data_IF_663707671468
#
_entry.id   IF_663707671468
#
_cell.length_a   1.000
_cell.length_b   1.000
_cell.length_c   1.000
_cell.angle_alpha   90.00
_cell.angle_beta   90.00
_cell.angle_gamma   90.00
#
_symmetry.space_group_name_H-M   'P 1'
#
loop_
_entity.id
_entity.type
_entity.pdbx_description
1 polymer ?
#
# COMPACT_ATOMS: atom_id res chain seq x y z
N UNK A 1 16.02 6.01 37.91
CA UNK A 1 14.73 5.39 38.28
C UNK A 1 13.75 6.56 38.98
N UNK A 2 12.70 5.62 38.33
CA UNK A 2 11.37 6.73 38.09
C UNK A 2 10.96 7.12 36.70
N UNK A 3 10.96 6.53 35.82
CA UNK A 3 9.51 5.89 35.24
C UNK A 3 8.62 6.39 34.92
N UNK A 4 8.65 6.95 33.41
CA UNK A 4 8.15 7.21 32.54
C UNK A 4 6.85 6.39 31.75
N UNK A 5 5.71 6.37 32.25
CA UNK A 5 4.86 5.72 31.67
C UNK A 5 4.45 6.18 30.29
N UNK A 6 4.25 5.90 29.35
CA UNK A 6 3.50 5.53 27.97
C UNK A 6 2.12 5.97 27.80
N UNK A 7 0.92 6.41 26.99
CA UNK A 7 -0.13 6.17 26.84
C UNK A 7 -1.06 7.27 27.46
N UNK A 8 -1.38 8.42 27.28
CA UNK A 8 -2.77 8.65 26.49
C UNK A 8 -2.95 8.82 25.39
N UNK A 9 -4.23 8.08 25.04
CA UNK A 9 -5.05 7.49 23.41
C UNK A 9 -5.81 9.08 23.37
N UNK A 10 -5.16 9.79 22.61
CA UNK A 10 -6.26 10.93 21.79
C UNK A 10 -7.38 9.76 20.60
N UNK A 11 -8.51 9.89 21.29
CA UNK A 11 -9.47 8.73 20.44
C UNK A 11 -10.43 9.99 19.56
N UNK A 12 -10.07 10.45 18.09
CA UNK A 12 -11.22 10.94 17.24
C UNK A 12 -10.71 11.77 16.17
N UNK A 13 -10.15 10.72 15.26
CA UNK A 13 -10.83 11.43 13.61
C UNK A 13 -11.59 10.53 12.87
N UNK A 14 -11.86 10.69 12.14
CA UNK A 14 -13.29 9.77 11.46
C UNK A 14 -12.84 8.64 10.49
N UNK A 15 -12.70 7.55 10.80
CA UNK A 15 -12.68 6.07 10.26
C UNK A 15 -13.63 6.23 9.06
N UNK A 16 -12.68 6.41 7.50
CA UNK A 16 -13.70 5.87 6.25
C UNK A 16 -13.56 4.67 6.83
N UNK A 17 -14.90 3.96 6.77
CA UNK A 17 -14.77 2.17 6.26
C UNK A 17 -14.08 2.03 4.99
N UNK A 18 -13.43 0.93 4.33
CA UNK A 18 -13.54 0.33 2.98
C UNK A 18 -14.56 -0.36 3.23
N UNK A 19 -15.16 0.17 2.22
CA UNK A 19 -16.64 -0.74 1.88
C UNK A 19 -16.16 -1.46 0.36
N UNK A 20 -16.06 -2.73 0.42
CA UNK A 20 -16.28 -4.06 -0.81
C UNK A 20 -15.73 -3.96 -1.76
N UNK A 21 -14.82 -5.00 -2.55
CA UNK A 21 -14.89 -5.92 -3.56
C UNK A 21 -14.29 -5.24 -5.05
N UNK A 22 -13.64 -4.39 -4.91
CA UNK A 22 -12.52 -4.63 -6.07
C UNK A 22 -11.78 -5.27 -6.00
N UNK A 23 -10.57 -6.37 -6.77
CA UNK A 23 -9.41 -6.35 -6.23
C UNK A 23 -8.38 -5.37 -5.98
N UNK A 24 -8.87 -5.43 -4.78
CA UNK A 24 -8.00 -4.89 -3.73
C UNK A 24 -6.82 -6.24 -3.47
N UNK A 25 -4.98 -5.78 -4.08
CA UNK A 25 -3.90 -6.73 -3.14
C UNK A 25 -4.63 -6.74 -1.76
N UNK A 26 -4.63 -7.71 -1.23
CA UNK A 26 -4.82 -8.30 0.03
C UNK A 26 -3.72 -7.48 0.87
N UNK A 27 -4.17 -6.00 1.39
CA UNK A 27 -3.04 -5.45 2.13
C UNK A 27 -2.45 -6.36 3.57
N UNK A 28 -1.42 -6.26 3.59
CA UNK A 28 -0.47 -7.26 4.27
C UNK A 28 0.37 -6.38 5.69
N UNK A 29 0.42 -5.09 5.20
CA UNK A 29 1.14 -4.13 6.21
C UNK A 29 0.58 -2.78 6.14
N UNK A 30 0.51 -2.02 7.55
CA UNK A 30 0.10 -0.62 7.54
C UNK A 30 1.19 -0.29 8.39
N UNK A 31 1.53 0.91 7.48
CA UNK A 31 2.40 1.78 7.89
C UNK A 31 2.33 3.41 7.99
N UNK A 32 2.99 3.82 9.61
CA UNK A 32 2.96 5.19 9.65
C UNK A 32 4.53 5.93 8.94
N UNK A 33 4.61 6.74 8.29
CA UNK A 33 5.58 7.29 7.48
C UNK A 33 6.04 8.89 8.13
N UNK A 34 6.84 9.13 8.49
CA UNK A 34 7.45 10.31 8.85
C UNK A 34 8.70 10.82 7.99
N UNK A 35 8.73 12.23 7.81
CA UNK A 35 10.64 12.79 7.40
C UNK A 35 11.43 12.78 8.42
N UNK A 36 12.61 11.80 8.10
CA UNK A 36 13.88 11.40 9.39
C UNK A 36 14.55 12.93 9.60
N UNK A 37 14.53 13.79 8.59
CA UNK A 37 15.10 14.70 9.10
C UNK A 37 14.27 16.21 9.34
N UNK A 38 12.72 15.75 9.44
CA UNK A 38 11.55 16.78 9.72
C UNK A 38 11.03 17.21 11.41
N UNK A 39 10.35 17.65 11.11
CA UNK A 39 9.69 18.10 12.71
C UNK A 39 8.28 16.79 12.54
N UNK A 40 7.97 16.23 13.62
CA UNK A 40 7.15 15.35 13.80
C UNK A 40 5.50 15.51 13.39
N UNK A 41 5.30 16.80 12.80
CA UNK A 41 3.85 17.12 12.29
C UNK A 41 3.77 16.93 10.89
N UNK A 42 4.71 16.25 9.90
CA UNK A 42 4.19 15.84 8.78
C UNK A 42 4.84 14.09 8.46
N UNK A 43 3.42 13.76 8.77
CA UNK A 43 3.10 11.55 8.29
C UNK A 43 2.45 11.23 7.54
N UNK A 44 2.64 10.52 7.05
CA UNK A 44 1.30 9.91 5.86
C UNK A 44 1.39 8.38 6.28
N UNK A 45 -0.16 7.63 5.87
CA UNK A 45 0.04 6.27 6.37
C UNK A 45 0.09 5.59 5.04
N UNK A 46 0.72 4.59 5.13
CA UNK A 46 0.65 3.40 3.74
C UNK A 46 0.46 2.32 4.21
N UNK A 47 -0.90 1.74 3.23
CA UNK A 47 -0.83 0.61 2.96
C UNK A 47 -0.08 -1.06 2.19
N UNK A 48 0.57 -1.60 2.57
CA UNK A 48 2.04 -2.47 1.71
C UNK A 48 0.81 -3.53 1.40
N UNK A 49 1.20 -4.53 -0.10
CA UNK A 49 1.51 -3.91 -0.77
C UNK A 49 0.73 -2.34 -1.61
N UNK A 50 1.96 -1.37 -1.85
CA UNK A 50 1.54 -0.19 -2.16
C UNK A 50 1.85 0.08 -3.89
N UNK A 51 1.00 0.37 -4.96
CA UNK A 51 1.87 0.86 -5.94
C UNK A 51 2.34 1.67 -6.12
N UNK A 52 3.75 2.15 -7.34
CA UNK A 52 4.50 2.58 -7.58
C UNK A 52 3.78 4.08 -7.12
N UNK A 53 3.00 4.84 -7.71
CA UNK A 53 2.19 6.12 -7.40
C UNK A 53 1.48 5.93 -5.78
N UNK A 54 1.20 5.29 -5.37
CA UNK A 54 1.01 5.30 -3.74
C UNK A 54 2.31 5.55 -3.53
N UNK A 55 3.48 4.94 -3.58
CA UNK A 55 4.59 4.87 -2.48
C UNK A 55 5.14 6.83 -3.17
N UNK A 56 4.77 6.91 -4.48
CA UNK A 56 5.42 8.75 -4.43
C UNK A 56 4.51 9.68 -3.78
N UNK A 57 3.09 9.18 -4.03
CA UNK A 57 2.14 10.08 -3.10
C UNK A 57 2.25 9.98 -1.75
N UNK A 58 2.94 8.55 -1.03
CA UNK A 58 3.01 8.93 0.53
C UNK A 58 4.32 9.63 0.47
N UNK A 59 5.72 9.60 -0.15
CA UNK A 59 6.87 10.00 -0.01
C UNK A 59 6.55 12.18 -0.20
N UNK A 60 5.52 12.46 -0.87
CA UNK A 60 5.22 13.72 -1.43
C UNK A 60 4.23 14.33 -0.32
N UNK A 61 3.84 13.34 0.50
CA UNK A 61 3.02 13.99 1.69
C UNK A 61 3.88 14.05 2.81
N UNK A 62 5.07 13.49 3.11
CA UNK A 62 5.98 13.15 4.26
C UNK A 62 7.13 14.32 3.86
N UNK A 63 7.06 14.70 2.05
CA UNK A 63 7.78 15.83 1.64
C UNK A 63 9.50 15.28 1.64
N UNK A 64 9.34 13.64 1.65
CA UNK A 64 10.75 13.00 1.06
C UNK A 64 10.56 13.07 -0.57
N UNK A 65 11.96 12.83 -0.85
CA UNK A 65 12.29 12.58 -2.11
C UNK A 65 12.54 11.10 -2.34
N UNK A 66 13.02 10.45 -1.66
CA UNK A 66 13.40 9.53 -1.62
C UNK A 66 12.98 8.41 -0.28
N UNK A 67 12.91 7.37 -0.46
CA UNK A 67 12.62 6.31 0.47
C UNK A 67 13.32 6.08 1.79
N UNK A 68 14.67 6.54 1.40
CA UNK A 68 15.62 6.64 2.24
C UNK A 68 16.02 7.95 3.06
N UNK A 69 15.12 8.95 2.48
CA UNK A 69 15.07 10.01 3.77
C UNK A 69 13.61 9.86 5.03
N UNK A 70 13.06 8.51 4.90
CA UNK A 70 11.67 8.34 5.38
C UNK A 70 11.90 7.46 6.54
N UNK A 71 11.60 7.87 7.93
CA UNK A 71 11.32 7.08 9.20
C UNK A 71 9.90 6.46 8.81
N UNK A 72 9.97 5.10 8.80
CA UNK A 72 8.82 4.43 8.78
C UNK A 72 8.50 3.48 10.22
N UNK A 73 6.99 3.29 10.24
CA UNK A 73 7.34 2.19 11.64
C UNK A 73 5.62 1.50 10.86
N UNK A 74 6.17 -0.26 11.22
CA UNK A 74 4.40 -0.86 11.08
C UNK A 74 3.87 -1.16 12.11
N UNK A 75 2.86 -0.41 11.79
CA UNK A 75 1.36 -0.20 13.07
C UNK A 75 0.74 -1.40 12.86
N UNK A 76 0.52 -2.50 11.77
CA UNK A 76 -0.36 -2.69 11.66
C UNK A 76 0.12 -4.33 10.92
N UNK A 77 0.24 -5.50 11.54
CA UNK A 77 0.31 -7.05 10.76
C UNK A 77 -1.05 -7.38 9.80
N UNK A 78 -2.19 -6.86 9.11
CA UNK A 78 -3.34 -7.43 8.65
C UNK A 78 -3.08 -9.58 8.05
N UNK A 79 -2.17 -9.12 7.96
CA UNK A 79 -1.79 -10.97 7.52
C UNK A 79 -0.61 -11.12 8.49
N UNK A 80 0.08 -12.84 8.41
CA UNK A 80 1.62 -12.90 8.61
C UNK A 80 2.15 -12.32 9.56
N UNK A 81 1.21 -12.09 11.00
CA UNK A 81 1.80 -11.57 11.90
C UNK A 81 2.65 -12.05 12.79
N UNK A 82 3.30 -13.08 12.61
CA UNK A 82 4.80 -14.14 13.27
C UNK A 82 6.02 -12.97 12.66
N UNK A 83 5.43 -12.43 11.26
CA UNK A 83 6.72 -11.80 11.06
C UNK A 83 7.33 -10.50 11.99
N UNK A 84 6.08 -10.05 12.89
CA UNK A 84 6.97 -9.02 13.80
C UNK A 84 7.93 -9.43 14.62
N UNK A 85 7.96 -10.83 15.05
CA UNK A 85 9.37 -11.07 15.46
C UNK A 85 10.64 -11.39 15.11
N UNK A 86 10.87 -11.40 13.29
CA UNK A 86 11.68 -11.52 12.45
C UNK A 86 12.27 -10.53 11.96
N UNK A 87 11.31 -9.72 11.40
CA UNK A 87 11.59 -8.63 10.63
C UNK A 87 12.63 -7.66 10.93
N UNK A 88 13.72 -7.14 10.38
CA UNK A 88 14.47 -6.46 10.80
C UNK A 88 14.01 -4.84 10.91
N UNK A 89 14.39 -4.23 11.70
CA UNK A 89 13.44 -2.74 12.00
C UNK A 89 15.11 -1.62 10.65
N UNK A 90 15.87 -2.02 10.51
CA UNK A 90 17.07 -1.35 9.24
C UNK A 90 16.10 -2.11 7.77
N UNK A 91 14.88 -2.49 7.69
CA UNK A 91 14.50 -3.23 6.38
C UNK A 91 14.80 -1.73 5.09
N UNK A 92 14.43 -1.91 3.91
CA UNK A 92 14.24 -0.81 2.82
C UNK A 92 12.81 -1.00 3.00
N UNK A 93 12.09 0.29 2.92
CA UNK A 93 10.74 0.33 2.57
C UNK A 93 10.17 -0.33 1.27
N UNK A 94 11.27 -0.27 0.34
CA UNK A 94 10.94 -1.06 -0.99
C UNK A 94 10.92 -1.97 -0.97
N UNK A 95 12.05 -3.07 -0.70
CA UNK A 95 12.33 -4.47 -0.24
C UNK A 95 11.05 -4.52 1.06
N UNK A 96 10.69 -4.18 1.73
CA UNK A 96 9.13 -4.52 2.66
C UNK A 96 7.94 -4.32 1.93
N UNK A 97 7.76 -3.46 0.47
CA UNK A 97 6.57 -3.56 0.15
C UNK A 97 7.04 -4.55 -0.86
N UNK A 98 7.76 -5.19 -1.84
CA UNK A 98 8.46 -6.54 -2.06
C UNK A 98 7.72 -7.40 -1.63
N UNK A 99 8.17 -7.48 -0.18
CA UNK A 99 7.78 -8.72 0.17
C UNK A 99 6.47 -8.60 0.58
N UNK A 100 5.67 -7.29 1.27
CA UNK A 100 4.04 -7.61 0.96
C UNK A 100 3.80 -7.91 -0.38
N UNK A 101 3.78 -7.66 -1.21
CA UNK A 101 3.10 -7.51 -3.11
C UNK A 101 3.68 -9.46 -3.01
N UNK A 102 4.62 -9.93 -2.78
CA UNK A 102 4.72 -11.67 -2.81
C UNK A 102 3.64 -12.42 -1.75
N UNK A 103 3.78 -11.81 -0.78
CA UNK A 103 2.94 -12.29 0.31
C UNK A 103 1.48 -11.78 -0.26
N UNK A 104 1.20 -11.09 -0.37
CA UNK A 104 -0.18 -11.13 -0.92
C UNK A 104 -0.96 -12.06 -2.21
N UNK A 105 0.08 -12.48 -2.64
CA UNK A 105 -0.55 -13.39 -3.66
C UNK A 105 0.18 -14.52 -3.34
N UNK A 106 0.42 -15.06 -2.07
CA UNK A 106 0.47 -16.46 -1.80
C UNK A 106 -1.14 -17.11 -1.32
N UNK A 107 -0.90 -18.31 -2.10
CA UNK A 107 -2.56 -19.23 -1.50
C UNK A 107 -2.46 -19.39 0.09
N UNK A 108 -3.40 -20.75 0.21
CA UNK A 108 -3.42 -21.50 1.49
C UNK A 108 -2.27 -22.18 1.79
N UNK A 109 -1.85 -22.96 0.99
CA UNK A 109 -0.83 -23.61 0.65
C UNK A 109 0.57 -22.99 0.95
N UNK A 110 0.77 -22.07 0.48
CA UNK A 110 2.26 -21.57 -0.50
C UNK A 110 2.18 -20.52 1.53
N UNK A 111 0.76 -19.80 1.85
CA UNK A 111 0.94 -19.50 3.32
C UNK A 111 1.73 -20.03 4.28
N UNK A 112 0.96 -21.49 4.52
CA UNK A 112 1.81 -22.65 5.55
C UNK A 112 3.18 -23.03 4.94
N UNK A 113 3.94 -23.60 3.64
CA UNK A 113 4.99 -23.76 3.24
C UNK A 113 5.84 -22.39 3.34
N UNK A 114 5.93 -21.01 3.68
CA UNK A 114 6.07 -19.96 3.71
C UNK A 114 6.60 -19.81 5.44
N UNK A 115 5.29 -20.30 6.39
CA UNK A 115 5.55 -20.68 8.05
C UNK A 115 6.38 -21.36 8.17
N UNK A 116 6.49 -22.29 7.26
CA UNK A 116 6.99 -23.48 7.48
C UNK A 116 8.79 -23.61 7.18
N UNK A 117 8.97 -22.90 6.29
CA UNK A 117 10.57 -22.19 5.62
C UNK A 117 11.11 -21.44 6.52
N UNK A 118 10.32 -20.54 6.86
CA UNK A 118 10.35 -19.29 7.69
C UNK A 118 11.19 -19.83 9.24
N UNK A 119 10.30 -20.72 9.73
CA UNK A 119 10.72 -21.32 11.36
C UNK A 119 12.16 -22.27 10.79
N UNK A 120 12.19 -22.80 9.99
CA UNK A 120 13.36 -23.52 9.04
C UNK A 120 14.41 -22.75 9.56
N UNK A 121 14.21 -21.84 9.13
CA UNK A 121 15.42 -20.47 8.99
C UNK A 121 15.65 -20.13 10.38
N UNK A 122 14.32 -19.97 11.32
CA UNK A 122 14.86 -19.30 12.69
C UNK A 122 15.73 -20.90 13.20
N UNK A 123 15.35 -21.66 13.03
CA UNK A 123 16.11 -23.11 13.88
C UNK A 123 17.71 -23.08 13.33
N UNK A 124 18.17 -22.73 12.11
CA UNK A 124 19.32 -22.60 11.62
C UNK A 124 19.89 -21.14 12.34
N UNK A 125 19.44 -20.26 12.51
CA UNK A 125 19.95 -18.70 12.83
C UNK A 125 19.36 -18.16 14.21
N UNK A 126 20.30 -17.57 14.89
CA UNK A 126 19.95 -16.96 16.48
C UNK A 126 19.55 -15.68 15.66
N UNK A 127 18.34 -14.73 15.89
CA UNK A 127 18.07 -13.70 15.56
C UNK A 127 17.16 -12.95 14.48
N UNK A 128 17.29 -11.77 14.04
CA UNK A 128 16.46 -11.27 12.93
C UNK A 128 16.80 -11.81 11.82
N UNK A 129 16.15 -11.79 10.55
CA UNK A 129 15.90 -12.66 9.66
C UNK A 129 16.11 -11.22 8.54
N UNK A 130 16.98 -11.70 7.72
CA UNK A 130 17.62 -10.44 6.78
C UNK A 130 16.02 -10.47 5.89
N UNK A 131 15.51 -9.05 5.39
CA UNK A 131 14.42 -9.16 4.58
C UNK A 131 14.71 -9.60 3.39
N UNK A 132 15.99 -9.65 2.53
CA UNK A 132 15.93 -10.25 1.42
C UNK A 132 15.98 -11.99 2.16
N UNK A 133 16.20 -12.55 2.91
CA UNK A 133 15.69 -13.64 2.80
C UNK A 133 14.18 -14.07 2.98
N UNK A 134 13.06 -13.29 3.82
CA UNK A 134 12.18 -13.46 3.39
C UNK A 134 11.80 -13.90 2.15
N UNK A 135 12.55 -12.07 1.69
CA UNK A 135 11.48 -12.65 -0.53
C UNK A 135 12.16 -14.15 -0.97
N UNK A 136 13.03 -14.07 -0.34
CA UNK A 136 13.48 -15.50 -0.88
C UNK A 136 12.75 -17.00 -0.43
N UNK A 137 12.27 -16.65 0.82
CA UNK A 137 11.48 -17.40 1.36
C UNK A 137 9.79 -18.05 0.71
N UNK A 138 9.23 -16.39 0.74
CA UNK A 138 8.26 -16.12 -0.03
C UNK A 138 7.98 -16.65 -1.22
N UNK A 139 9.28 -15.91 -2.16
CA UNK A 139 9.26 -16.52 -3.99
C UNK A 139 9.64 -18.17 -3.81
N UNK A 140 9.66 -18.90 -2.81
CA UNK A 140 10.42 -20.69 -2.82
C UNK A 140 9.09 -20.87 -2.59
N UNK A 141 8.02 -20.34 -1.84
CA UNK A 141 6.90 -21.16 -0.77
C UNK A 141 6.41 -22.11 -2.10
N UNK A 142 6.57 -22.38 -3.24
CA UNK A 142 6.17 -23.80 -3.83
C UNK A 142 7.41 -25.03 -3.64
N UNK A 143 8.45 -24.47 -2.76
CA UNK A 143 9.44 -25.74 -2.90
C UNK A 143 9.06 -26.57 -1.72
N UNK A 144 7.99 -26.81 -1.11
CA UNK A 144 8.06 -27.60 0.50
C UNK A 144 6.61 -28.30 -0.41
N UNK A 145 6.49 -29.96 0.33
CA UNK A 145 5.05 -30.73 0.53
C UNK A 145 5.05 -30.13 2.12
N UNK A 146 3.97 -29.60 1.82
CA UNK A 146 2.61 -29.53 2.81
C UNK A 146 1.60 -30.40 3.35
N UNK A 147 2.03 -31.22 4.45
CA UNK A 147 1.20 -31.99 4.95
C UNK A 147 -0.19 -31.51 5.70
N UNK A 148 -0.97 -31.18 5.49
CA UNK A 148 -2.28 -30.07 6.74
C UNK A 148 -2.76 -31.10 7.72
N UNK A 149 -3.04 -32.38 7.99
CA UNK A 149 -3.50 -33.38 8.43
C UNK A 149 -2.91 -33.53 9.61
N UNK A 150 -0.94 -33.95 9.37
CA UNK A 150 0.10 -33.59 10.27
C UNK A 150 0.56 -32.51 11.24
N UNK A 151 -0.06 -32.40 12.54
CA UNK A 151 0.31 -31.61 13.41
C UNK A 151 0.99 -31.75 14.91
N UNK A 152 1.24 -32.88 15.09
CA UNK A 152 2.08 -33.26 15.82
C UNK A 152 2.89 -34.23 15.03
N UNK A 153 3.86 -35.01 15.79
CA UNK A 153 4.73 -36.15 15.54
C UNK A 153 3.75 -38.05 15.48
N UNK A 154 2.78 -37.86 16.11
CA UNK A 154 2.05 -38.97 16.12
C UNK A 154 1.46 -39.11 14.63
N UNK A 155 0.87 -37.96 14.57
CA UNK A 155 0.38 -37.88 13.26
C UNK A 155 0.79 -37.67 12.01
N UNK A 156 1.70 -37.12 11.85
CA UNK A 156 2.84 -37.94 10.86
C UNK A 156 3.78 -38.43 11.14
N UNK A 157 3.79 -39.80 11.73
CA UNK A 157 4.44 -41.73 11.94
C UNK A 157 2.83 -42.02 11.17
N UNK A 158 2.20 -41.76 11.56
CA UNK A 158 0.44 -42.38 11.20
C UNK A 158 0.55 -42.24 9.50
N UNK A 159 0.61 -41.08 8.86
CA UNK A 159 1.02 -40.42 7.54
C UNK A 159 1.60 -41.45 7.22
N UNK A 160 3.01 -41.43 7.58
CA UNK A 160 4.17 -42.40 6.76
C UNK A 160 3.80 -43.97 7.04
N UNK A 161 3.17 -43.76 8.16
CA UNK A 161 2.88 -45.97 8.03
C UNK A 161 1.65 -46.11 6.86
N UNK A 162 0.95 -45.42 7.37
CA UNK A 162 -0.65 -45.78 6.25
C UNK A 162 -0.49 -45.53 4.61
N UNK A 163 0.53 -44.89 4.20
CA UNK A 163 1.07 -44.63 2.70
C UNK A 163 2.22 -45.43 2.34
N UNK A 164 2.54 -46.19 2.80
CA UNK A 164 3.32 -47.58 2.87
C UNK A 164 5.13 -46.42 2.30
N UNK A 165 5.34 -45.63 3.27
CA UNK A 165 6.56 -44.27 2.97
C UNK A 165 7.51 -45.46 3.55
N UNK A 166 7.21 -46.32 4.73
CA UNK A 166 7.98 -47.07 5.63
C UNK A 166 8.23 -48.56 5.22
N UNK A 167 9.25 -48.98 4.18
CA UNK A 167 9.20 -50.67 3.70
C UNK A 167 9.15 -51.60 4.56
N UNK A 168 9.81 -51.41 5.76
CA UNK A 168 9.55 -52.11 6.99
C UNK A 168 8.30 -52.73 7.95
N UNK A 169 7.40 -51.46 7.29
CA UNK A 169 5.89 -51.84 8.05
C UNK A 169 5.01 -52.34 6.74
N UNK A 170 5.97 -52.70 5.48
CA UNK A 170 4.62 -52.80 4.76
C UNK A 170 4.18 -54.36 5.19
N UNK A 171 2.58 -54.31 4.47
CA UNK A 171 1.74 -56.02 5.11
C UNK A 171 2.02 -56.67 6.44
N UNK A 172 2.01 -55.69 7.65
CA UNK A 172 1.27 -55.58 8.82
C UNK A 172 0.10 -55.90 8.86
N UNK A 173 -0.48 -57.13 10.09
CA UNK A 173 -1.67 -57.02 10.13
C UNK A 173 -2.35 -56.04 10.96
N UNK A 174 -3.21 -55.44 10.43
CA UNK A 174 -4.39 -54.18 11.01
C UNK A 174 -4.17 -54.00 12.69
N UNK A 175 -3.68 -55.49 13.60
CA UNK A 175 -3.79 -55.52 14.61
C UNK A 175 -2.54 -54.45 15.47
N UNK A 176 -1.48 -54.93 14.42
CA UNK A 176 -0.42 -55.26 14.92
C UNK A 176 0.18 -53.62 13.97
N UNK A 177 -0.55 -53.25 13.44
CA UNK A 177 -0.78 -51.48 12.87
C UNK A 177 -0.98 -50.87 13.76
N UNK A 178 -1.99 -51.12 14.66
CA UNK A 178 -2.37 -49.67 15.46
C UNK A 178 -1.58 -49.87 16.84
N UNK A 179 -0.77 -51.09 17.60
CA UNK A 179 0.01 -50.74 17.99
C UNK A 179 1.44 -50.20 18.33
N UNK A 180 1.36 -49.71 16.46
CA UNK A 180 2.87 -48.87 16.46
C UNK A 180 3.24 -47.61 16.98
N UNK A 181 4.46 -47.06 17.44
CA UNK A 181 4.45 -46.03 18.03
C UNK A 181 4.42 -44.88 16.92
N UNK A 182 3.71 -44.44 16.49
CA UNK A 182 3.40 -43.66 15.50
C UNK A 182 4.22 -42.21 15.97
N UNK A 183 4.24 -41.68 17.24
CA UNK A 183 4.93 -40.61 17.64
C UNK A 183 6.48 -40.89 17.84
N UNK A 184 7.37 -41.89 18.08
CA UNK A 184 8.19 -42.26 17.81
C UNK A 184 8.62 -42.27 16.07
N UNK A 185 7.56 -42.81 15.41
CA UNK A 185 7.76 -43.04 13.79
C UNK A 185 8.34 -41.55 13.17
N UNK A 186 7.50 -40.47 13.69
CA UNK A 186 7.11 -39.68 12.67
C UNK A 186 8.27 -38.47 13.74
N UNK A 187 8.65 -38.45 14.59
CA UNK A 187 10.06 -37.58 15.34
C UNK A 187 10.95 -37.99 14.64
N UNK A 188 11.29 -38.99 14.30
CA UNK A 188 12.60 -39.97 13.66
C UNK A 188 12.33 -39.27 12.18
N UNK A 189 10.92 -39.41 11.47
CA UNK A 189 11.33 -38.69 10.25
C UNK A 189 11.26 -37.02 9.76
N UNK A 190 10.74 -36.49 10.77
CA UNK A 190 10.45 -35.15 11.12
C UNK A 190 11.89 -34.61 11.54
N UNK A 191 12.95 -35.04 11.94
CA UNK A 191 14.66 -35.45 12.11
C UNK A 191 15.31 -35.45 11.17
N UNK A 192 14.57 -36.44 10.32
CA UNK A 192 15.95 -37.03 9.14
C UNK A 192 15.65 -35.76 7.97
N UNK A 193 14.20 -35.59 8.09
CA UNK A 193 14.26 -34.65 6.99
C UNK A 193 14.09 -33.38 6.85
N UNK A 194 14.33 -32.59 8.39
CA UNK A 194 14.58 -31.46 8.62
C UNK A 194 12.62 -30.13 8.80
N UNK A 195 12.32 -31.16 8.68
CA UNK A 195 10.88 -30.65 8.71
C UNK A 195 9.89 -30.34 9.97
N UNK A 196 9.23 -29.35 9.61
CA UNK A 196 8.62 -28.51 10.97
C UNK A 196 7.14 -28.60 10.79
N UNK A 197 7.10 -28.13 12.12
CA UNK A 197 5.34 -28.07 12.36
C UNK A 197 4.58 -26.48 12.30
N UNK A 198 3.40 -26.40 11.84
CA UNK A 198 3.43 -25.00 11.67
C UNK A 198 1.84 -24.61 12.34
N UNK A 199 1.12 -23.60 12.36
CA UNK A 199 -0.46 -23.62 12.53
C UNK A 199 -1.05 -24.41 11.42
N UNK A 200 -0.61 -24.62 10.12
CA UNK A 200 -0.96 -25.40 9.46
C UNK A 200 -1.12 -26.59 8.26
N UNK A 201 0.05 -27.12 9.47
CA UNK A 201 0.25 -28.60 8.85
C UNK A 201 1.30 -28.81 9.49
N UNK A 202 2.13 -30.09 8.92
CA UNK A 202 3.73 -30.41 8.98
C UNK A 202 4.52 -29.61 7.45
N UNK A 203 5.18 -29.10 7.57
CA UNK A 203 6.05 -28.74 5.97
C UNK A 203 7.89 -29.41 6.26
N UNK A 204 7.91 -29.56 4.95
CA UNK A 204 9.26 -30.06 4.49
C UNK A 204 9.40 -29.67 3.41
N UNK A 205 10.83 -29.32 3.38
CA UNK A 205 11.36 -28.58 1.88
C UNK A 205 11.63 -29.98 0.98
N UNK A 206 11.02 -29.49 0.19
CA UNK A 206 11.43 -30.88 -0.97
C UNK A 206 11.99 -30.51 -2.03
N UNK A 207 12.40 -29.18 -2.86
CA UNK A 207 13.87 -28.87 -3.61
C UNK A 207 14.40 -27.92 -3.15
N UNK A 208 15.88 -27.62 -3.63
CA UNK A 208 16.48 -26.65 -3.42
C UNK A 208 15.85 -25.11 -3.58
N UNK A 209 16.24 -24.29 -2.83
CA UNK A 209 15.57 -22.78 -3.04
C UNK A 209 16.52 -22.02 -3.88
N UNK A 210 15.66 -21.44 -4.97
CA UNK A 210 15.99 -20.69 -5.84
C UNK A 210 17.21 -19.41 -5.22
N UNK A 211 18.03 -18.93 -6.19
CA UNK A 211 18.70 -18.11 -5.33
C UNK A 211 17.93 -16.58 -6.26
N UNK A 212 17.02 -15.91 -5.33
CA UNK A 212 16.23 -14.48 -6.26
C UNK A 212 16.88 -13.70 -5.69
N UNK A 213 16.79 -13.08 -7.08
CA UNK A 213 18.16 -11.22 -6.98
C UNK A 213 17.26 -9.89 -5.90
N UNK A 214 17.81 -9.98 -5.33
CA UNK A 214 16.63 -8.57 -5.02
C UNK A 214 15.84 -7.05 -6.12
N UNK A 215 14.93 -6.84 -5.67
CA UNK A 215 14.88 -6.05 -6.11
C UNK A 215 15.29 -4.85 -6.01
N UNK A 216 15.26 -4.20 -7.17
CA UNK A 216 16.25 -2.54 -7.26
C UNK A 216 15.58 -1.58 -6.37
N UNK A 217 16.23 -1.19 -5.95
CA UNK A 217 16.28 -0.27 -4.66
C UNK A 217 16.69 1.47 -5.03
N UNK A 218 16.04 2.36 -5.67
CA UNK A 218 14.87 2.43 -5.70
C UNK A 218 14.34 1.62 -6.70
N UNK A 219 12.62 1.18 -7.11
CA UNK A 219 12.34 0.67 -8.08
C UNK A 219 12.68 1.53 -9.46
N UNK A 220 12.24 0.78 -10.50
CA UNK A 220 12.35 1.59 -12.03
C UNK A 220 10.79 2.56 -11.64
N UNK A 221 10.83 3.82 -12.33
CA UNK A 221 9.93 4.88 -12.62
C UNK A 221 8.84 4.39 -13.65
N UNK A 222 7.38 3.85 -13.29
CA UNK A 222 6.67 4.14 -13.82
C UNK A 222 6.98 4.47 -15.63
N UNK A 223 6.51 4.03 -16.45
CA UNK A 223 6.27 5.08 -17.88
C UNK A 223 5.14 5.55 -18.26
N UNK A 224 4.13 4.98 -17.41
CA UNK A 224 2.55 5.36 -17.25
C UNK A 224 1.97 6.36 -16.12
N UNK A 225 1.24 7.11 -16.10
CA UNK A 225 0.48 8.09 -15.52
C UNK A 225 -0.83 7.88 -15.05
N UNK A 226 -1.23 6.51 -15.64
CA UNK A 226 -2.62 5.59 -15.15
C UNK A 226 -2.34 3.98 -15.50
N UNK A 227 -2.63 3.05 -15.13
CA UNK A 227 -2.20 1.76 -15.34
C UNK A 227 -3.79 1.22 -15.32
N UNK A 228 -4.35 0.89 -16.34
CA UNK A 228 -5.81 0.12 -16.52
C UNK A 228 -5.61 -1.10 -16.81
N UNK A 229 -6.36 -2.11 -16.24
CA UNK A 229 -6.85 -3.39 -16.80
C UNK A 229 -8.30 -3.12 -17.26
N UNK A 230 -8.42 -3.46 -18.45
CA UNK A 230 -9.72 -3.31 -19.52
C UNK A 230 -9.71 -4.39 -20.10
N UNK A 231 -11.45 -5.12 -19.47
CA UNK A 231 -12.13 -6.43 -20.44
C UNK A 231 -13.67 -5.90 -20.91
N UNK A 232 -13.54 -6.36 -21.62
CA UNK A 232 -14.76 -6.37 -22.47
C UNK A 232 -16.49 -6.64 -21.24
N UNK A 233 -17.43 -6.16 -21.76
CA UNK A 233 -18.34 -6.00 -20.70
C UNK A 233 -17.93 -5.03 -19.32
N UNK A 234 -19.51 -4.66 -18.68
CA UNK A 234 -19.15 -3.98 -17.54
C UNK A 234 -18.77 -4.90 -16.57
N UNK A 235 -17.69 -4.73 -15.56
CA UNK A 235 -17.31 -5.07 -13.91
C UNK A 235 -18.66 -5.30 -13.55
N UNK A 236 -19.07 -6.42 -12.62
CA UNK A 236 -20.14 -6.39 -12.02
C UNK A 236 -21.15 -7.45 -12.62
N UNK A 237 -21.26 -7.54 -13.77
CA UNK A 237 -22.60 -8.84 -14.53
C UNK A 237 -22.31 -10.45 -13.59
N UNK A 238 -21.14 -10.67 -13.22
CA UNK A 238 -21.60 -11.72 -11.94
C UNK A 238 -21.06 -13.00 -13.33
N UNK A 239 -20.38 -12.50 -14.24
CA UNK A 239 -20.06 -13.51 -15.33
C UNK A 239 -18.46 -13.43 -15.42
N UNK A 240 -17.77 -14.89 -15.54
CA UNK A 240 -16.13 -14.67 -15.61
C UNK A 240 -15.61 -13.59 -16.68
N UNK A 241 -15.04 -12.69 -16.16
CA UNK A 241 -14.41 -11.61 -16.53
C UNK A 241 -13.90 -12.16 -18.05
N UNK A 242 -14.31 -11.84 -19.41
CA UNK A 242 -13.63 -12.62 -20.72
C UNK A 242 -11.71 -11.76 -20.53
N UNK A 243 -11.01 -12.20 -21.61
CA UNK A 243 -9.53 -11.86 -21.88
C UNK A 243 -9.56 -10.43 -21.28
N UNK A 244 -8.95 -10.22 -20.29
CA UNK A 244 -8.70 -8.70 -20.28
C UNK A 244 -7.08 -8.45 -20.65
N UNK A 245 -7.31 -6.73 -21.04
CA UNK A 245 -5.49 -6.81 -21.15
C UNK A 245 -5.33 -5.57 -20.51
N UNK A 246 -3.91 -5.14 -19.87
CA UNK A 246 -3.39 -4.20 -19.59
C UNK A 246 -3.08 -3.50 -20.35
N UNK A 247 -3.28 -1.47 -20.28
CA UNK A 247 -2.88 -0.51 -21.18
C UNK A 247 -1.95 0.45 -19.79
N UNK A 248 -1.31 0.97 -20.03
CA UNK A 248 -0.42 2.35 -19.62
C UNK A 248 -1.08 3.23 -20.42
N UNK A 249 -1.23 4.28 -19.59
CA UNK A 249 -1.52 5.23 -19.93
C UNK A 249 -0.59 6.65 -19.86
N UNK A 250 -0.32 7.77 -20.46
CA UNK A 250 -0.80 8.08 -22.19
C UNK A 250 -0.20 6.83 -23.23
N UNK A 251 -1.57 6.44 -24.00
CA UNK A 251 -0.55 5.26 -25.23
C UNK A 251 -0.72 5.42 -26.58
N UNK A 252 -0.20 5.01 -27.30
CA UNK A 252 -0.26 5.71 -28.89
C UNK A 252 -1.80 4.79 -29.57
N UNK A 253 -2.50 6.01 -30.37
CA UNK A 253 -3.19 5.49 -31.17
C UNK A 253 -3.15 4.24 -31.74
N UNK A 254 -2.09 3.44 -32.20
CA UNK A 254 -1.96 2.50 -32.83
C UNK A 254 -2.18 1.15 -31.19
N UNK A 255 -1.84 1.75 -30.27
CA UNK A 255 -1.97 0.03 -28.67
C UNK A 255 -2.81 0.32 -28.52
N UNK A 256 -3.74 1.77 -28.64
CA UNK A 256 -5.15 1.67 -28.13
C UNK A 256 -6.19 0.50 -29.34
N UNK A 257 -6.09 0.77 -30.92
CA UNK A 257 -6.44 0.09 -31.70
C UNK A 257 -5.81 -1.49 -31.17
N UNK A 258 -4.65 -1.53 -31.46
CA UNK A 258 -4.62 -3.09 -30.68
C UNK A 258 -5.22 -3.70 -29.98
N UNK A 259 -5.44 -2.95 -28.75
CA UNK A 259 -6.03 -3.42 -27.81
C UNK A 259 -7.41 -3.59 -27.93
N UNK A 260 -8.35 -2.88 -28.94
CA UNK A 260 -9.44 -3.01 -28.92
C UNK A 260 -9.98 -4.31 -29.74
N UNK A 261 -9.02 -4.38 -30.95
CA UNK A 261 -8.26 -6.11 -31.74
C UNK A 261 -8.52 -7.16 -30.85
N UNK A 262 -7.57 -7.29 -29.51
CA UNK A 262 -6.77 -8.00 -28.52
C UNK A 262 -8.46 -8.65 -28.05
N UNK A 263 -9.27 -7.23 -26.97
CA UNK A 263 -10.57 -7.38 -26.65
C UNK A 263 -11.61 -8.25 -27.68
N UNK A 264 -11.68 -7.60 -28.90
CA UNK A 264 -12.79 -8.15 -29.89
C UNK A 264 -13.90 -7.41 -29.20
N UNK A 265 -13.88 -6.32 -29.42
CA UNK A 265 -15.08 -5.16 -29.04
C UNK A 265 -14.99 -4.22 -30.45
N UNK A 266 -15.74 -3.79 -30.15
CA UNK A 266 -16.26 -2.66 -31.18
C UNK A 266 -16.01 -1.44 -30.87
N UNK A 267 -16.31 -0.55 -29.29
CA UNK A 267 -15.74 0.58 -29.11
C UNK A 267 -15.39 0.32 -27.50
N UNK A 268 -14.70 1.70 -27.50
CA UNK A 268 -14.32 1.79 -26.10
C UNK A 268 -15.64 1.53 -24.91
N UNK A 269 -16.92 2.09 -25.26
CA UNK A 269 -17.92 2.05 -24.95
C UNK A 269 -18.49 0.56 -24.30
N UNK A 270 -17.93 -0.66 -24.94
CA UNK A 270 -18.05 -2.07 -24.57
C UNK A 270 -17.43 -2.45 -23.30
N UNK A 271 -16.27 -2.06 -22.73
CA UNK A 271 -15.32 -2.63 -21.85
C UNK A 271 -15.82 -1.58 -20.60
N UNK A 272 -14.96 -2.45 -19.88
CA UNK A 272 -15.37 -2.35 -18.48
C UNK A 272 -13.46 -1.39 -17.73
N UNK A 273 -13.04 -1.02 -17.09
CA UNK A 273 -12.05 -0.14 -16.11
C UNK A 273 -11.69 -0.36 -15.16
N UNK A 274 -10.95 -1.18 -14.46
CA UNK A 274 -10.02 -1.01 -13.47
C UNK A 274 -8.95 -1.01 -13.34
N UNK A 275 -8.93 0.43 -12.42
CA UNK A 275 -7.27 1.25 -12.34
C UNK A 275 -6.40 1.03 -11.21
N UNK A 276 -5.57 0.16 -12.26
CA UNK A 276 -4.58 -0.59 -10.95
C UNK A 276 -3.57 0.15 -10.57
N UNK A 277 -3.27 1.43 -10.66
CA UNK A 277 -2.49 1.94 -10.37
C UNK A 277 -2.62 3.83 -10.96
N UNK A 278 -2.55 5.25 -10.20
CA UNK A 278 -2.58 6.26 -10.82
C UNK A 278 -1.58 7.37 -10.14
N UNK A 279 -1.20 8.29 -11.07
CA UNK A 279 -0.21 9.27 -10.38
C UNK A 279 -1.26 10.29 -9.19
N UNK A 280 -2.38 9.95 -8.99
CA UNK A 280 -3.44 10.20 -8.25
C UNK A 280 -3.93 9.43 -7.84
N UNK A 281 -3.12 8.76 -6.58
CA UNK A 281 -3.83 7.73 -5.98
C UNK A 281 -5.66 7.32 -6.25
N UNK A 282 -5.98 8.48 -5.45
CA UNK A 282 -7.33 8.58 -5.11
C UNK A 282 -8.55 8.64 -6.02
N UNK A 283 -8.07 8.81 -7.42
CA UNK A 283 -8.54 9.48 -9.05
C UNK A 283 -9.35 7.88 -8.77
N UNK A 284 -8.48 6.88 -8.61
CA UNK A 284 -9.14 5.49 -8.89
C UNK A 284 -10.37 5.45 -9.30
N UNK A 285 -10.92 5.56 -8.33
CA UNK A 285 -12.66 5.61 -8.08
C UNK A 285 -13.09 6.06 -9.35
N UNK A 286 -12.64 7.82 -10.03
CA UNK A 286 -13.24 8.54 -10.89
C UNK A 286 -13.44 7.95 -11.96
N UNK A 287 -12.13 7.56 -12.39
CA UNK A 287 -11.17 6.18 -13.34
C UNK A 287 -12.65 5.07 -13.74
N UNK A 288 -12.99 4.03 -12.61
CA UNK A 288 -13.48 2.80 -12.91
C UNK A 288 -15.00 3.12 -12.91
N UNK A 289 -15.69 4.63 -12.53
CA UNK A 289 -17.11 5.18 -12.88
C UNK A 289 -17.00 5.32 -14.24
N UNK A 290 -16.03 5.58 -14.94
CA UNK A 290 -16.26 5.98 -16.33
C UNK A 290 -16.86 4.62 -17.50
N UNK A 291 -17.51 4.94 -18.35
CA UNK A 291 -17.97 4.48 -19.45
C UNK A 291 -17.19 4.25 -20.64
N UNK A 292 -16.00 5.56 -20.84
CA UNK A 292 -15.26 5.04 -22.08
C UNK A 292 -14.26 6.10 -21.48
N UNK A 293 -13.23 5.75 -22.44
CA UNK A 293 -11.50 5.92 -22.42
C UNK A 293 -11.71 7.32 -22.84
N UNK A 294 -13.03 8.44 -23.43
CA UNK A 294 -12.41 10.09 -23.62
C UNK A 294 -12.31 10.93 -22.40
N UNK A 295 -12.67 10.34 -21.28
CA UNK A 295 -12.45 11.71 -20.04
C UNK A 295 -10.90 10.56 -19.52
N UNK A 296 -10.84 9.71 -19.16
CA UNK A 296 -9.83 8.97 -18.70
C UNK A 296 -8.13 9.31 -19.47
N UNK A 297 -8.69 9.11 -20.98
CA UNK A 297 -6.61 9.50 -21.73
C UNK A 297 -6.40 10.53 -21.23
N UNK A 298 -7.43 11.96 -21.62
CA UNK A 298 -7.00 13.16 -21.39
C UNK A 298 -6.68 13.53 -20.26
N UNK A 299 -7.29 13.12 -19.12
CA UNK A 299 -6.48 13.20 -17.90
C UNK A 299 -5.06 12.22 -17.48
N UNK A 300 -4.79 11.21 -17.80
CA UNK A 300 -3.61 10.35 -17.84
C UNK A 300 -2.63 11.53 -18.76
N UNK A 301 -2.55 12.31 -20.08
CA UNK A 301 -1.97 13.24 -20.75
C UNK A 301 -1.42 14.18 -19.90
N UNK A 302 -2.95 14.72 -19.37
CA UNK A 302 -2.45 16.12 -18.18
C UNK A 302 -1.58 15.33 -17.01
N UNK A 303 -2.02 14.52 -16.44
CA UNK A 303 -1.07 14.18 -15.25
C UNK A 303 0.52 13.89 -16.01
N UNK A 304 0.64 13.08 -16.71
CA UNK A 304 1.90 13.28 -17.76
C UNK A 304 2.92 14.24 -17.75
N UNK A 305 1.50 15.29 -18.69
CA UNK A 305 2.51 16.57 -18.73
C UNK A 305 3.07 17.40 -17.68
N UNK A 306 1.80 17.82 -16.39
CA UNK A 306 2.40 17.77 -14.50
C UNK A 306 3.29 17.20 -14.35
N UNK A 307 4.00 15.85 -14.60
CA UNK A 307 4.52 15.60 -14.01
C UNK A 307 5.95 15.52 -14.59
N UNK A 308 6.28 15.67 -15.29
CA UNK A 308 6.98 16.48 -16.33
C UNK A 308 7.76 17.57 -15.89
N UNK A 309 6.88 18.37 -15.64
CA UNK A 309 7.22 20.03 -15.25
C UNK A 309 7.31 19.88 -14.00
N UNK A 310 7.15 19.18 -12.90
CA UNK A 310 7.50 18.84 -11.88
C UNK A 310 5.98 19.38 -10.58
N UNK A 311 4.97 19.65 -11.39
CA UNK A 311 3.83 20.21 -11.07
C UNK A 311 2.57 19.55 -10.22
N UNK A 312 3.11 18.30 -10.30
CA UNK A 312 2.07 17.07 -9.87
C UNK A 312 1.38 17.30 -8.47
N UNK A 313 2.51 17.64 -7.66
CA UNK A 313 2.10 17.27 -5.82
C UNK A 313 1.74 18.73 -6.43
N UNK A 314 1.97 19.98 -6.72
CA UNK A 314 0.93 21.33 -6.53
C UNK A 314 -0.62 20.90 -7.38
N UNK A 315 -0.94 20.22 -8.41
CA UNK A 315 -1.94 19.81 -8.77
C UNK A 315 -2.95 19.10 -7.95
N UNK A 316 -1.95 17.86 -7.67
CA UNK A 316 -3.00 16.76 -5.88
C UNK A 316 -3.33 17.98 -5.18
N UNK A 317 -2.59 18.99 -4.88
CA UNK A 317 -2.82 19.96 -3.68
C UNK A 317 -4.40 20.89 -3.69
N UNK A 318 -4.39 21.45 -5.31
CA UNK A 318 -5.44 21.97 -6.02
C UNK A 318 -6.68 21.06 -5.83
N UNK A 319 -6.57 19.67 -6.25
CA UNK A 319 -7.56 18.61 -6.19
C UNK A 319 -8.26 18.60 -4.62
N UNK A 320 -7.67 18.20 -3.74
CA UNK A 320 -8.09 18.29 -2.74
C UNK A 320 -8.24 19.84 -2.24
N UNK A 321 -7.51 20.75 -2.74
CA UNK A 321 -8.08 22.12 -2.04
C UNK A 321 -9.55 22.22 -2.29
N UNK A 322 -9.89 22.01 -3.42
CA UNK A 322 -11.45 22.43 -4.49
C UNK A 322 -12.35 21.43 -3.98
N UNK A 323 -11.80 20.09 -3.47
CA UNK A 323 -12.83 18.94 -3.14
C UNK A 323 -13.32 18.43 -4.51
N UNK A 324 -12.22 18.25 -5.33
CA UNK A 324 -12.62 17.39 -6.48
C UNK A 324 -12.92 15.82 -6.20
N UNK A 325 -14.26 15.28 -7.10
CA UNK A 325 -14.68 14.63 -6.96
C UNK A 325 -14.83 13.45 -7.92
N UNK A 326 -14.42 14.28 -9.44
CA UNK A 326 -14.46 13.49 -10.52
C UNK A 326 -13.44 13.80 -11.63
N UNK A 327 -13.51 13.26 -12.81
CA UNK A 327 -12.73 13.58 -14.09
C UNK A 327 -12.22 14.42 -14.66
N UNK A 328 -14.24 14.68 -15.34
CA UNK A 328 -14.26 16.23 -15.93
C UNK A 328 -13.89 17.14 -14.97
N UNK A 329 -14.08 17.47 -14.14
CA UNK A 329 -13.74 18.82 -12.92
C UNK A 329 -12.25 18.79 -12.86
N UNK A 330 -11.80 17.41 -12.57
CA UNK A 330 -10.42 17.37 -12.75
C UNK A 330 -9.34 17.81 -13.63
N UNK A 331 -10.16 17.91 -14.88
CA UNK A 331 -9.29 18.16 -15.85
C UNK A 331 -9.55 19.35 -16.29
N UNK A 332 -10.67 20.14 -16.22
CA UNK A 332 -10.56 21.77 -15.76
C UNK A 332 -10.02 22.34 -14.72
N UNK A 333 -9.19 21.89 -13.95
CA UNK A 333 -8.77 22.52 -12.83
C UNK A 333 -7.18 22.50 -13.51
N UNK A 334 -6.71 21.84 -14.47
CA UNK A 334 -5.14 21.63 -14.74
C UNK A 334 -5.17 23.10 -14.89
N UNK A 335 -6.03 24.03 -16.11
CA UNK A 335 -5.40 25.17 -16.29
C UNK A 335 -5.65 26.15 -15.16
N UNK A 336 -5.82 26.01 -14.03
CA UNK A 336 -6.12 27.07 -13.00
C UNK A 336 -4.39 26.86 -11.95
N UNK A 337 -3.87 25.34 -12.26
CA UNK A 337 -2.60 25.26 -11.68
C UNK A 337 -1.53 26.11 -11.56
N UNK A 338 -1.75 27.18 -12.97
CA UNK A 338 -0.57 28.35 -13.29
C UNK A 338 -1.01 29.59 -12.05
N UNK A 339 -2.16 29.44 -11.43
CA UNK A 339 -2.64 30.64 -11.15
C UNK A 339 -2.33 30.55 -9.17
N UNK A 340 -2.35 29.29 -9.09
CA UNK A 340 -1.78 28.81 -7.82
C UNK A 340 -0.50 29.26 -7.50
N UNK A 341 -0.27 29.63 -6.09
CA UNK A 341 0.95 29.82 -5.35
C UNK A 341 1.02 28.77 -4.45
N UNK A 342 2.20 27.69 -4.33
CA UNK A 342 2.15 26.59 -3.77
C UNK A 342 3.79 26.46 -3.00
N UNK A 343 3.37 26.23 -1.53
CA UNK A 343 4.18 26.14 -0.57
C UNK A 343 4.72 25.18 0.19
N UNK A 344 5.58 23.93 -0.14
CA UNK A 344 5.11 22.66 0.16
C UNK A 344 5.79 22.90 1.39
N UNK A 345 6.54 23.54 1.73
CA UNK A 345 7.67 23.39 3.00
C UNK A 345 6.47 23.75 4.71
N UNK A 346 5.62 25.08 4.00
CA UNK A 346 4.38 25.07 5.24
C UNK A 346 3.86 23.68 4.99
N UNK A 347 3.47 23.08 6.16
CA UNK A 347 2.69 22.12 6.39
C UNK A 347 1.99 21.83 7.88
N UNK A 348 2.24 23.13 8.90
CA UNK A 348 1.54 23.24 9.65
C UNK A 348 1.00 24.85 9.97
N UNK A 349 0.13 25.00 10.30
CA UNK A 349 -0.22 26.62 11.18
C UNK A 349 0.81 27.05 11.35
N UNK A 350 1.72 26.18 12.36
CA UNK A 350 2.95 26.51 13.01
C UNK A 350 3.73 27.30 12.34
N UNK A 351 4.01 26.56 11.05
CA UNK A 351 5.11 26.56 9.80
C UNK A 351 4.73 28.31 9.35
N UNK A 352 3.41 28.27 9.13
CA UNK A 352 2.84 29.42 8.44
C UNK A 352 3.26 30.65 9.56
N UNK A 353 2.87 30.79 10.72
CA UNK A 353 3.72 31.46 11.55
C UNK A 353 4.71 31.54 11.59
N UNK A 354 5.73 30.87 11.91
CA UNK A 354 7.13 30.76 11.91
C UNK A 354 7.72 31.49 10.64
N UNK A 355 7.31 31.67 9.16
CA UNK A 355 7.48 31.83 8.48
C UNK A 355 7.28 33.32 8.19
N UNK A 356 6.02 34.01 8.56
CA UNK A 356 5.73 35.10 8.64
C UNK A 356 6.64 35.63 9.83
N UNK A 357 6.76 35.41 11.06
CA UNK A 357 7.21 36.35 12.20
C UNK A 357 9.00 36.18 11.83
N UNK A 358 9.25 35.39 10.95
CA UNK A 358 11.02 34.93 10.38
C UNK A 358 11.00 36.54 9.43
N UNK A 359 10.15 36.71 8.89
CA UNK A 359 10.08 38.14 7.84
C UNK A 359 10.24 39.25 8.70
N UNK A 360 10.38 39.41 10.21
CA UNK A 360 10.27 40.65 10.79
C UNK A 360 11.04 40.58 12.13
N UNK A 361 12.09 39.45 12.67
CA UNK A 361 12.46 39.52 13.62
C UNK A 361 13.66 38.33 12.98
N UNK A 362 14.99 38.95 13.52
CA UNK A 362 16.23 38.02 13.50
C UNK A 362 16.29 37.39 14.40
N UNK A 363 16.89 35.95 13.96
CA UNK A 363 17.51 35.06 14.73
C UNK A 363 17.65 34.91 16.28
N UNK A 364 18.29 35.55 16.76
CA UNK A 364 18.56 35.32 18.18
C UNK A 364 16.75 35.98 19.18
N UNK A 365 16.34 37.21 18.85
CA UNK A 365 14.87 37.74 19.40
C UNK A 365 13.71 36.68 19.03
N UNK A 366 13.94 36.11 18.14
CA UNK A 366 12.96 34.86 17.69
C UNK A 366 12.82 34.03 18.29
N UNK A 367 14.45 33.38 18.59
CA UNK A 367 14.18 32.26 19.70
C UNK A 367 13.56 31.87 20.80
N UNK A 368 14.07 33.61 21.40
CA UNK A 368 13.34 33.66 22.86
C UNK A 368 11.58 33.83 22.82
N UNK A 369 11.11 34.25 21.85
CA UNK A 369 9.88 34.78 21.77
C UNK A 369 8.73 33.73 21.49
N UNK A 370 9.48 32.52 20.46
CA UNK A 370 8.72 31.69 20.49
C UNK A 370 8.11 30.37 21.15
N UNK A 371 8.79 30.63 22.35
CA UNK A 371 9.01 29.77 23.78
C UNK A 371 7.41 30.01 24.04
N UNK A 372 6.56 31.51 24.18
CA UNK A 372 6.12 31.94 24.69
C UNK A 372 4.50 32.29 23.98
N UNK A 373 4.92 32.05 22.33
CA UNK A 373 3.75 32.42 21.26
C UNK A 373 3.46 31.02 21.15
N UNK A 374 1.53 30.86 21.08
CA UNK A 374 1.00 29.89 20.54
C UNK A 374 0.63 30.28 19.11
N UNK A 375 2.08 29.72 18.22
CA UNK A 375 2.35 29.39 16.93
C UNK A 375 1.11 28.52 16.18
N UNK A 376 0.37 27.54 16.59
CA UNK A 376 -0.96 27.26 15.86
C UNK A 376 -2.04 28.40 16.00
N UNK A 377 -2.31 28.60 16.83
CA UNK A 377 -3.31 30.08 16.80
C UNK A 377 -3.60 30.93 16.09
N UNK A 378 -1.88 31.49 15.84
CA UNK A 378 -1.57 32.75 15.14
C UNK A 378 -1.46 32.00 13.80
N UNK A 379 -1.14 30.77 13.65
CA UNK A 379 -1.03 30.39 11.34
C UNK A 379 -2.42 30.15 11.26
N UNK A 380 -3.60 29.50 11.88
CA UNK A 380 -4.48 29.27 11.29
C UNK A 380 -5.15 30.68 11.87
N UNK A 381 -5.34 31.97 12.21
CA UNK A 381 -5.39 32.88 11.75
C UNK A 381 -4.86 33.58 10.70
N UNK A 382 -3.62 33.09 10.32
CA UNK A 382 -3.24 33.81 9.05
C UNK A 382 -3.45 33.26 7.75
N UNK A 383 -3.75 32.13 8.21
CA UNK A 383 -4.02 31.13 6.96
C UNK A 383 -5.64 31.61 6.39
N UNK A 384 -6.33 31.11 7.50
CA UNK A 384 -7.88 31.96 7.42
C UNK A 384 -7.90 33.78 6.83
N UNK A 385 -7.08 34.44 7.18
CA UNK A 385 -7.44 36.07 6.44
C UNK A 385 -6.84 35.94 5.29
N UNK A 386 -5.53 35.34 4.67
CA UNK A 386 -5.18 35.03 3.44
C UNK A 386 -5.68 34.58 2.33
N UNK A 387 -6.87 33.82 2.93
CA UNK A 387 -7.38 32.79 2.02
C UNK A 387 -6.89 31.31 1.25
N UNK A 388 -5.72 30.95 2.44
CA UNK A 388 -5.04 30.11 2.10
C UNK A 388 -5.66 28.54 2.27
N UNK A 389 -5.36 27.58 1.79
CA UNK A 389 -5.31 26.38 2.06
C UNK A 389 -4.28 25.50 2.53
N UNK A 390 -4.33 24.79 3.83
CA UNK A 390 -3.11 24.07 4.27
C UNK A 390 -3.79 22.39 3.44
N UNK A 391 -2.74 21.64 2.95
CA UNK A 391 -3.14 20.35 2.02
C UNK A 391 -1.78 19.39 2.50
N UNK A 392 -2.10 18.25 2.97
CA UNK A 392 -1.31 17.03 2.83
C UNK A 392 0.09 17.28 2.37
N UNK A 393 0.27 17.90 1.05
CA UNK A 393 1.23 18.64 0.04
C UNK A 393 1.89 19.93 0.23
N UNK A 394 1.16 20.33 1.31
CA UNK A 394 1.70 21.94 1.68
C UNK A 394 0.38 23.06 1.51
N UNK A 395 1.19 24.41 1.90
CA UNK A 395 -0.01 25.60 1.96
C UNK A 395 -0.19 25.85 0.57
N UNK A 396 -1.34 26.44 0.05
CA UNK A 396 -2.00 26.89 -1.84
C UNK A 396 -2.64 28.18 -1.38
N UNK A 397 -2.41 28.60 -2.21
CA UNK A 397 -3.46 29.97 -2.38
C UNK A 397 -3.78 30.76 -4.03
N UNK A 398 -4.24 30.74 -3.89
CA UNK A 398 -4.68 31.96 -5.25
C UNK A 398 -3.73 33.08 -5.45
N UNK A 399 -2.89 33.48 -7.06
CA UNK A 399 -2.13 34.57 -7.01
C UNK A 399 -2.78 35.79 -7.02
N UNK A 400 -4.21 36.13 -7.24
CA UNK A 400 -5.05 36.97 -7.26
C UNK A 400 -5.61 37.33 -5.38
N UNK A 401 -5.42 36.58 -4.56
CA UNK A 401 -5.53 36.69 -3.09
C UNK A 401 -6.67 36.04 -3.13
N UNK A 402 -7.69 36.13 -3.97
CA UNK A 402 -9.14 35.32 -3.82
C UNK A 402 -8.95 33.73 -3.34
N UNK A 403 -10.09 33.23 -2.72
CA UNK A 403 -10.80 32.05 -2.46
C UNK A 403 -10.51 31.17 -3.17
N UNK A 404 -9.71 29.50 -3.45
CA UNK A 404 -9.98 28.54 -4.04
C UNK A 404 -11.00 28.23 -3.86
N UNK A 405 -11.99 28.21 -5.17
CA UNK A 405 -13.34 27.16 -5.54
C UNK A 405 -13.46 26.31 -4.55
N UNK A 406 -14.92 26.13 -4.28
CA UNK A 406 -15.29 24.88 -3.77
C UNK A 406 -15.84 24.41 -4.80
N UNK A 407 -15.78 22.78 -5.62
CA UNK A 407 -16.75 21.79 -5.99
C UNK A 407 -17.41 21.15 -5.21
N UNK A 408 -17.02 21.11 -3.70
CA UNK A 408 -18.13 20.35 -3.83
C UNK A 408 -19.80 20.66 -3.79
N UNK A 409 -20.66 19.61 -4.35
CA UNK A 409 -22.11 19.65 -4.42
C UNK A 409 -22.44 20.14 -3.07
N UNK A 410 -23.02 21.17 -2.21
CA UNK A 410 -23.84 21.42 -1.28
C UNK A 410 -25.14 20.38 -1.46
N UNK A 411 -24.80 19.43 -0.66
CA UNK A 411 -26.36 18.43 -0.45
C UNK A 411 -27.42 19.23 -0.19
N UNK A 412 -28.40 19.68 -1.08
CA UNK A 412 -29.72 20.38 -0.49
C UNK A 412 -30.60 19.26 0.04
N UNK A 413 -30.82 18.73 1.09
CA UNK A 413 -31.86 18.34 1.84
C UNK A 413 -32.36 19.56 2.83
N UNK A 414 -33.41 19.86 2.24
CA UNK A 414 -34.76 20.22 2.93
C UNK A 414 -34.51 21.06 3.93
N UNK A 415 -34.73 22.41 3.37
CA UNK A 415 -35.88 23.62 4.10
C UNK A 415 -37.17 23.05 3.83
N UNK A 416 -37.90 22.27 3.88
CA UNK A 416 -39.22 21.85 3.51
C UNK A 416 -39.85 22.64 4.92
N UNK A 417 -39.94 23.99 4.58
CA UNK A 417 -41.17 24.29 5.82
C UNK A 417 -42.23 23.84 6.15
N UNK A 418 -42.79 23.14 7.30
CA UNK A 418 -43.99 22.59 7.73
C UNK A 418 -44.25 23.85 8.45
N UNK A 419 -45.21 24.63 7.63
CA UNK A 419 -46.34 25.31 7.90
C UNK A 419 -47.22 24.90 9.32
N UNK A 420 -46.99 25.61 10.26
CA UNK A 420 -47.87 25.31 11.44
C UNK A 420 -49.51 25.94 11.35
#
# INVERSE_FOLDING_TARGET
MAGMSPAQTLHGTNRMKPGQEGWNLNKVFELYLANAQGDEDRYAALSLPATPYEMQDALERVGCHSTKDVYFQVEEYLDFEYLESVLSPDCSLNHLNALAEKLSGLDDRQSIAFEGLLRMEQEKKEGQIPIHTLIQLAHNADCCHVLGEARNDSQLGRFYAENDFLEELADLPDKVFELLDFERIGREQRQAEGGVFTRGGYVVQNTELEQIPLPDDPPPKPDYTVLLKVSRGYFNDGREDGPSVTIRLPASEEDLDKTLEQLDVASWEECGYACLDCAVPWAREWIEDEEDLSTIRPFAEKLDQLQRQGQLPKYKALLLATGCEDLQDALELVDSVKEMVFSPAIYSPKDAALVELQAFFDGDNLKSLLRHLDLDGYGQELIAADHEVLTPYGLLHRQDGELIPSLQKEDQRMGMEVCR
#
